data_IF_921680018431
#
_entry.id   IF_921680018431
#
_cell.length_a   1.000
_cell.length_b   1.000
_cell.length_c   1.000
_cell.angle_alpha   90.00
_cell.angle_beta   90.00
_cell.angle_gamma   90.00
#
_symmetry.space_group_name_H-M   'P 1'
#
loop_
_entity.id
_entity.type
_entity.pdbx_description
1 polymer ?
#
# COMPACT_ATOMS: atom_id res chain seq x y z
N UNK A 1 7.76 37.88 16.77
CA UNK A 1 6.31 36.88 17.90
C UNK A 1 5.13 37.71 16.85
N UNK A 2 4.66 38.66 16.75
CA UNK A 2 3.45 38.62 15.97
C UNK A 2 3.60 37.70 14.27
N UNK A 3 4.58 37.28 13.91
CA UNK A 3 4.46 36.60 12.42
C UNK A 3 4.10 35.00 13.19
N UNK A 4 4.81 34.38 14.16
CA UNK A 4 4.75 33.14 14.14
C UNK A 4 3.19 32.81 14.97
N UNK A 5 2.54 34.00 15.44
CA UNK A 5 1.24 33.62 16.21
C UNK A 5 0.28 34.04 14.81
N UNK A 6 0.52 34.87 14.19
CA UNK A 6 -0.19 34.23 12.73
C UNK A 6 0.11 33.21 11.98
N UNK A 7 1.30 32.58 11.70
CA UNK A 7 1.46 31.50 10.98
C UNK A 7 0.57 30.13 11.43
N UNK A 8 0.17 29.94 13.35
CA UNK A 8 -0.19 29.28 13.93
C UNK A 8 -1.74 29.27 14.08
N UNK A 9 -2.24 30.19 13.87
CA UNK A 9 -3.51 30.69 13.29
C UNK A 9 -3.80 29.95 11.59
N UNK A 10 -2.97 29.60 10.80
CA UNK A 10 -3.29 28.95 9.96
C UNK A 10 -2.55 27.72 9.85
N UNK A 11 -2.72 27.09 10.90
CA UNK A 11 -2.15 25.51 10.55
C UNK A 11 -0.07 25.00 10.53
N UNK A 12 0.31 26.97 10.75
CA UNK A 12 1.89 26.53 10.34
C UNK A 12 2.66 26.48 12.08
N UNK A 13 2.99 25.42 12.68
CA UNK A 13 3.56 25.49 14.22
C UNK A 13 5.31 25.31 13.32
N UNK A 14 5.55 27.11 13.76
CA UNK A 14 7.09 27.33 13.76
C UNK A 14 7.59 27.18 14.87
N UNK A 15 8.50 26.59 15.23
CA UNK A 15 9.17 26.42 16.82
C UNK A 15 10.13 27.51 17.08
N UNK A 16 10.86 28.67 16.33
CA UNK A 16 11.21 29.68 17.17
C UNK A 16 11.31 30.74 16.10
N UNK A 17 11.76 31.95 16.39
CA UNK A 17 11.59 32.90 15.67
C UNK A 17 12.83 33.11 14.60
N UNK A 18 13.65 32.35 15.03
CA UNK A 18 15.41 32.09 14.32
C UNK A 18 15.03 31.67 12.76
N UNK A 19 13.77 30.94 13.01
CA UNK A 19 13.66 29.72 11.69
C UNK A 19 12.76 30.40 10.98
N UNK A 20 12.05 31.32 11.01
CA UNK A 20 11.62 32.51 10.30
C UNK A 20 12.60 33.13 9.20
N UNK A 21 13.48 33.71 10.07
CA UNK A 21 14.31 34.65 8.91
C UNK A 21 15.53 33.21 8.11
N UNK A 22 15.42 31.99 8.95
CA UNK A 22 16.01 31.20 8.03
C UNK A 22 15.58 30.56 6.63
N UNK A 23 13.94 30.67 6.91
CA UNK A 23 12.92 31.00 5.96
C UNK A 23 13.01 31.86 4.60
N UNK A 24 13.36 32.86 5.31
CA UNK A 24 13.01 34.17 3.63
C UNK A 24 14.09 33.72 3.15
N UNK A 25 15.89 33.39 3.55
CA UNK A 25 16.72 33.27 2.09
C UNK A 25 16.74 31.67 1.72
N UNK A 26 15.84 31.06 1.67
CA UNK A 26 15.60 29.61 1.29
C UNK A 26 15.40 29.91 -0.49
N UNK A 27 16.39 29.13 -0.86
CA UNK A 27 16.20 29.09 -2.19
C UNK A 27 15.73 27.70 -2.86
N UNK A 28 15.93 26.68 -2.40
CA UNK A 28 15.78 24.91 -2.32
C UNK A 28 15.06 24.28 -1.68
N UNK A 29 13.97 23.78 -2.21
CA UNK A 29 12.95 22.58 -1.50
C UNK A 29 13.33 21.36 -1.70
N UNK A 30 14.08 20.64 -0.62
CA UNK A 30 13.69 19.22 -0.99
C UNK A 30 12.71 18.57 -0.17
N UNK A 31 11.87 17.87 -0.76
CA UNK A 31 10.22 17.12 -0.15
C UNK A 31 10.34 16.03 -0.11
N UNK A 32 10.22 15.36 0.77
CA UNK A 32 10.21 13.89 1.53
C UNK A 32 8.40 13.85 0.85
N UNK A 33 8.57 12.64 -0.09
CA UNK A 33 7.14 12.39 -1.36
C UNK A 33 6.25 11.38 -0.14
N UNK A 34 6.42 10.82 0.63
CA UNK A 34 5.71 9.77 1.53
C UNK A 34 5.35 10.66 2.60
N UNK A 35 3.54 10.82 3.06
CA UNK A 35 3.30 11.44 4.08
C UNK A 35 3.13 12.82 3.94
N UNK A 36 4.03 13.63 2.96
CA UNK A 36 4.20 15.28 2.66
C UNK A 36 3.37 15.57 1.30
N UNK A 37 3.96 14.78 -0.01
CA UNK A 37 3.31 14.96 -1.02
C UNK A 37 1.78 13.82 -1.52
N UNK A 38 2.31 13.09 -0.64
CA UNK A 38 1.32 11.45 -0.67
C UNK A 38 0.92 11.34 0.74
N UNK A 39 -0.68 10.88 0.47
CA UNK A 39 -0.88 10.60 2.03
C UNK A 39 -0.55 9.85 2.51
N UNK A 40 0.81 8.53 2.02
CA UNK A 40 0.98 7.86 3.18
C UNK A 40 0.56 6.66 3.07
N UNK A 41 -0.31 6.22 2.04
CA UNK A 41 -1.07 5.15 1.99
C UNK A 41 -1.52 4.79 0.44
N UNK A 42 -0.88 3.47 0.43
CA UNK A 42 -1.21 2.94 -1.53
C UNK A 42 -3.27 2.69 -0.90
N UNK A 43 -3.39 2.96 -2.81
CA UNK A 43 -4.55 2.13 -2.81
C UNK A 43 -4.61 1.66 -4.15
N UNK A 44 -5.88 0.40 -4.34
CA UNK A 44 -6.29 -0.25 -5.92
C UNK A 44 -6.33 0.77 -7.06
N UNK A 45 -5.25 0.99 -7.86
CA UNK A 45 -5.88 1.98 -8.86
C UNK A 45 -6.46 1.31 -10.45
N UNK A 46 -5.77 0.30 -10.62
CA UNK A 46 -6.21 -1.10 -11.89
C UNK A 46 -6.23 -2.16 -11.64
N UNK A 47 -6.98 -3.27 -11.98
CA UNK A 47 -7.09 -4.52 -11.87
C UNK A 47 -7.67 -5.30 -13.53
N UNK A 48 -6.28 -5.87 -13.99
CA UNK A 48 -6.06 -7.06 -14.95
C UNK A 48 -6.37 -7.95 -15.13
N UNK A 49 -7.75 -8.37 -15.48
CA UNK A 49 -8.47 -10.19 -14.97
C UNK A 49 -8.79 -10.65 -16.13
N UNK A 50 -8.09 -11.70 -16.83
CA UNK A 50 -8.37 -12.25 -17.95
C UNK A 50 -9.53 -13.10 -18.26
N UNK A 51 -10.07 -13.60 -16.92
CA UNK A 51 -10.85 -14.72 -16.64
C UNK A 51 -12.07 -14.24 -15.56
N UNK A 52 -12.11 -13.19 -15.42
CA UNK A 52 -13.24 -12.61 -14.87
C UNK A 52 -14.00 -13.16 -13.52
N UNK A 53 -12.91 -13.66 -13.09
CA UNK A 53 -13.99 -14.52 -11.47
C UNK A 53 -14.51 -12.85 -10.34
N UNK A 54 -15.23 -13.85 -10.11
CA UNK A 54 -15.87 -13.15 -9.22
C UNK A 54 -15.19 -12.92 -7.71
N UNK A 55 -14.64 -13.41 -7.21
CA UNK A 55 -14.07 -13.60 -6.51
C UNK A 55 -12.59 -13.56 -6.11
N UNK A 56 -12.19 -12.70 -6.89
CA UNK A 56 -10.86 -12.16 -7.22
C UNK A 56 -10.61 -10.93 -6.37
N UNK A 57 -11.60 -10.47 -6.05
CA UNK A 57 -11.31 -8.87 -5.12
C UNK A 57 -11.30 -9.39 -3.61
N UNK A 58 -12.49 -10.64 -3.21
CA UNK A 58 -12.71 -11.29 -1.63
C UNK A 58 -11.20 -12.03 -1.87
N UNK A 59 -10.44 -12.92 -2.82
CA UNK A 59 -9.26 -13.44 -2.41
C UNK A 59 -7.74 -12.54 -2.42
N UNK A 60 -7.78 -11.67 -2.90
CA UNK A 60 -6.99 -10.53 -2.77
C UNK A 60 -7.32 -9.82 -1.37
N UNK A 61 -8.07 -9.71 -1.12
CA UNK A 61 -8.52 -8.91 0.35
C UNK A 61 -8.35 -9.78 1.41
N UNK A 62 -8.26 -11.23 1.41
CA UNK A 62 -8.23 -12.19 2.29
C UNK A 62 -6.88 -12.47 2.71
N UNK A 63 -5.52 -12.49 1.49
CA UNK A 63 -5.11 -12.96 1.32
C UNK A 63 -3.98 -11.27 1.97
N UNK A 64 -3.94 -10.65 1.49
CA UNK A 64 -3.78 -9.12 1.81
C UNK A 64 -3.95 -8.83 3.10
N UNK A 65 -5.12 -9.29 3.84
CA UNK A 65 -5.02 -9.28 5.68
C UNK A 65 -4.11 -10.01 5.76
N UNK A 66 -3.39 -10.65 5.83
CA UNK A 66 -2.38 -11.43 6.01
C UNK A 66 -1.09 -11.08 6.63
N UNK A 67 -0.75 -10.05 6.03
CA UNK A 67 0.70 -9.48 5.69
C UNK A 67 0.23 -7.72 6.01
N UNK A 68 1.57 -7.43 7.02
CA UNK A 68 1.32 -5.95 7.43
C UNK A 68 2.18 -4.96 6.16
N UNK A 69 2.79 -6.00 5.33
CA UNK A 69 2.90 -4.61 3.98
C UNK A 69 2.19 -4.11 3.46
N UNK A 70 2.36 -2.12 2.99
CA UNK A 70 1.64 -1.25 2.62
C UNK A 70 0.86 -1.97 1.55
N UNK A 71 1.26 -2.37 0.43
CA UNK A 71 1.01 -3.43 -0.72
C UNK A 71 -0.61 -4.41 -0.23
N UNK A 72 -0.30 -5.05 1.05
CA UNK A 72 -1.02 -5.58 1.40
C UNK A 72 -2.42 -5.40 1.96
N UNK A 73 -1.92 -4.29 2.99
CA UNK A 73 -3.15 -3.35 3.65
C UNK A 73 -3.89 -2.63 2.40
N UNK A 74 -3.55 -2.52 1.41
CA UNK A 74 -4.30 -1.83 0.17
C UNK A 74 -5.16 -2.39 -0.09
N UNK A 75 -5.25 -4.25 -0.17
CA UNK A 75 -5.70 -5.40 -0.96
C UNK A 75 -6.63 -5.56 0.27
N UNK A 76 -5.99 -5.90 1.49
CA UNK A 76 -6.98 -5.67 2.80
C UNK A 76 -8.21 -5.29 2.04
N UNK A 77 -8.04 -3.81 2.19
CA UNK A 77 -9.52 -3.23 2.50
C UNK A 77 -10.13 -2.72 1.29
N UNK A 78 -9.79 -3.59 0.43
CA UNK A 78 -11.06 -3.59 -0.92
C UNK A 78 -12.65 -4.33 -1.12
N UNK A 79 -12.54 -4.94 0.37
CA UNK A 79 -14.34 -5.74 0.73
C UNK A 79 -14.34 -5.57 2.06
N UNK A 80 -15.53 -6.05 2.60
CA UNK A 80 -15.96 -5.77 4.18
C UNK A 80 -15.25 -7.04 4.40
N UNK A 81 -15.46 -6.85 6.16
CA UNK A 81 -14.81 -8.15 6.47
C UNK A 81 -15.41 -9.44 6.64
N UNK A 82 -16.98 -9.57 6.13
CA UNK A 82 -17.87 -10.61 5.78
C UNK A 82 -17.56 -11.43 4.82
N UNK A 83 -16.98 -10.37 3.66
CA UNK A 83 -15.99 -11.11 2.33
C UNK A 83 -15.39 -11.61 1.96
N UNK A 84 -14.05 -11.36 3.55
CA UNK A 84 -12.99 -12.38 3.85
C UNK A 84 -13.73 -14.05 3.37
N UNK A 85 -12.55 -14.35 2.16
CA UNK A 85 -12.79 -16.09 2.45
C UNK A 85 -12.04 -16.67 3.52
N UNK A 86 -12.34 -17.52 3.85
CA UNK A 86 -11.46 -18.28 5.44
C UNK A 86 -10.21 -19.28 4.67
N UNK A 87 -9.57 -19.09 4.92
CA UNK A 87 -7.82 -18.71 4.88
C UNK A 87 -6.97 -20.05 5.83
N UNK A 88 -6.62 -21.13 5.44
CA UNK A 88 -5.54 -22.13 6.39
C UNK A 88 -4.27 -21.96 5.84
N UNK A 89 -3.13 -22.33 6.60
CA UNK A 89 -1.72 -22.51 6.08
C UNK A 89 -1.27 -21.40 5.52
N UNK A 90 -1.41 -20.20 6.30
CA UNK A 90 -1.38 -18.75 5.90
C UNK A 90 0.54 -18.73 6.18
N UNK A 91 1.24 -18.48 4.98
CA UNK A 91 2.87 -18.92 4.61
C UNK A 91 3.01 -17.18 3.94
N UNK A 92 3.61 -16.33 5.00
CA UNK A 92 4.22 -15.16 4.39
C UNK A 92 6.11 -15.93 3.62
N UNK A 93 5.87 -15.27 2.35
CA UNK A 93 7.44 -15.73 1.95
C UNK A 93 8.30 -14.29 1.69
N UNK A 94 9.41 -14.00 2.24
CA UNK A 94 10.16 -12.91 2.52
C UNK A 94 10.32 -12.19 0.86
N UNK A 95 9.95 -11.05 0.99
CA UNK A 95 10.23 -10.34 -0.40
C UNK A 95 9.58 -11.19 -1.45
N UNK A 96 8.27 -11.94 -1.17
CA UNK A 96 7.81 -12.45 -2.82
C UNK A 96 6.53 -12.33 -2.57
N UNK A 97 5.77 -12.80 -1.64
CA UNK A 97 4.44 -12.59 -1.01
C UNK A 97 3.97 -13.45 -0.18
N UNK A 98 2.75 -13.80 -0.15
CA UNK A 98 1.65 -14.85 0.86
C UNK A 98 1.00 -15.65 0.02
N UNK A 99 0.86 -16.60 0.73
CA UNK A 99 0.39 -18.05 -0.12
C UNK A 99 -0.24 -18.59 1.26
N UNK A 100 -1.50 -19.43 1.14
CA UNK A 100 -2.56 -19.91 1.74
C UNK A 100 -3.24 -20.94 1.13
N UNK A 101 -4.33 -21.38 1.91
CA UNK A 101 -4.77 -22.47 1.76
C UNK A 101 -6.61 -22.12 1.29
N UNK A 102 -7.32 -22.43 0.29
CA UNK A 102 -8.97 -22.55 0.46
C UNK A 102 -9.66 -22.89 0.08
N UNK A 103 -11.27 -23.12 0.53
CA UNK A 103 -11.68 -23.86 -0.26
C UNK A 103 -12.03 -24.86 -1.87
N UNK A 104 -10.83 -24.09 -2.65
CA UNK A 104 -10.73 -24.40 -4.21
C UNK A 104 -9.11 -24.38 -4.06
N UNK A 105 -8.41 -24.97 -3.14
CA UNK A 105 -7.09 -25.18 -3.23
C UNK A 105 -5.95 -24.30 -2.90
N UNK A 106 -4.71 -24.14 -3.27
CA UNK A 106 -3.84 -23.16 -2.89
C UNK A 106 -4.00 -21.93 -3.43
N UNK A 107 -3.76 -20.72 -2.88
CA UNK A 107 -3.84 -19.48 -3.71
C UNK A 107 -2.62 -18.63 -2.92
N UNK A 108 -2.32 -17.76 -3.66
CA UNK A 108 -0.82 -17.04 -3.52
C UNK A 108 -1.05 -15.68 -4.23
N UNK A 109 -1.08 -14.73 -3.35
CA UNK A 109 -0.69 -13.12 -3.75
C UNK A 109 0.64 -12.71 -3.83
N UNK A 110 1.17 -12.45 -4.99
CA UNK A 110 2.90 -11.80 -4.45
C UNK A 110 3.63 -11.12 -5.70
N UNK A 111 4.45 -11.00 -5.81
CA UNK A 111 5.16 -10.67 -7.38
C UNK A 111 5.37 -12.00 -8.08
N UNK A 112 6.31 -11.93 -8.88
CA UNK A 112 6.20 -12.91 -10.07
C UNK A 112 6.96 -13.89 -10.00
N UNK A 113 7.99 -13.19 -9.03
CA UNK A 113 9.15 -14.89 -8.69
C UNK A 113 8.43 -15.66 -7.77
N UNK A 114 7.00 -15.45 -6.88
CA UNK A 114 6.54 -15.99 -6.08
C UNK A 114 6.16 -17.29 -7.29
N UNK A 115 4.74 -16.67 -7.89
CA UNK A 115 4.43 -17.47 -9.36
C UNK A 115 5.16 -18.72 -10.05
N UNK A 116 6.45 -18.00 -10.13
CA UNK A 116 7.97 -19.18 -10.80
C UNK A 116 7.82 -19.94 -9.71
N UNK A 117 8.09 -19.49 -8.53
CA UNK A 117 8.52 -20.78 -7.79
C UNK A 117 7.39 -21.90 -7.63
N UNK A 118 6.28 -21.61 -7.50
CA UNK A 118 4.89 -22.42 -7.76
C UNK A 118 4.70 -23.09 -9.21
N UNK A 119 5.44 -22.59 -10.36
CA UNK A 119 5.16 -23.12 -11.70
C UNK A 119 3.90 -22.40 -12.16
N UNK A 120 3.51 -21.25 -11.70
CA UNK A 120 2.26 -21.04 -12.26
C UNK A 120 2.57 -19.88 -13.45
N UNK A 121 2.54 -19.96 -14.27
CA UNK A 121 2.37 -19.29 -15.38
C UNK A 121 1.38 -17.65 -15.28
N UNK A 122 2.88 -16.56 -15.68
CA UNK A 122 1.86 -15.51 -14.98
C UNK A 122 1.71 -14.72 -16.69
N UNK A 123 0.73 -13.74 -16.87
CA UNK A 123 1.62 -12.72 -18.06
C UNK A 123 2.36 -11.78 -17.78
N UNK A 124 2.81 -11.15 -18.46
CA UNK A 124 4.45 -9.91 -18.50
C UNK A 124 3.60 -8.93 -17.71
N UNK A 125 4.66 -8.32 -16.36
CA UNK A 125 4.54 -7.40 -15.94
C UNK A 125 4.45 -6.44 -16.74
N UNK A 126 3.25 -5.60 -16.43
CA UNK A 126 2.95 -4.43 -17.60
C UNK A 126 4.15 -3.46 -17.07
N UNK A 127 4.45 -2.70 -18.14
CA UNK A 127 5.83 -1.77 -17.99
C UNK A 127 5.65 -0.57 -17.16
N UNK A 128 4.38 -0.23 -16.92
CA UNK A 128 3.77 1.23 -16.31
C UNK A 128 4.60 1.52 -14.84
#
# INVERSE_FOLDING_TARGET
>A
IAGIAVAARHGILIRSSAFLEELADLTSLVVDKTGTLTFGTLRLQSIQDSAGHADLLPLAASLGSASSHPVSRALAGLVDKDQLLPLSDIRERQGLGVVASTAHGEAALGRPELFEQLGIATPAVPEH
#
